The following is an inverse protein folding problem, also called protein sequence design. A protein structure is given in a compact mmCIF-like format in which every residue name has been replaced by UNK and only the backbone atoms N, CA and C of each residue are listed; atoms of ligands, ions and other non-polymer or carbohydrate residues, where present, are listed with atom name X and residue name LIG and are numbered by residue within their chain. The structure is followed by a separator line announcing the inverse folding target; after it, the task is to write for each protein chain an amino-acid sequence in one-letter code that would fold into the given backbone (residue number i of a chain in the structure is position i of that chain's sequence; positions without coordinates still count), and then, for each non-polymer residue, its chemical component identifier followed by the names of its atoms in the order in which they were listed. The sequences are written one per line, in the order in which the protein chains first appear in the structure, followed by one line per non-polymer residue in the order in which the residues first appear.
data_IF_201669370726
#
_entry.id   IF_201669370726
#
_cell.length_a   1.000
_cell.length_b   1.000
_cell.length_c   1.000
_cell.angle_alpha   90.00
_cell.angle_beta   90.00
_cell.angle_gamma   90.00
#
_symmetry.space_group_name_H-M   'P 1'
#
loop_
_entity.id
_entity.type
_entity.pdbx_description
1 polymer ?
#
# COMPACT_ATOMS: atom_id res chain seq x y z
N UNK A 1 8.58 2.14 28.02
CA UNK A 1 10.18 1.99 26.53
C UNK A 1 10.25 1.46 25.29
N UNK A 2 8.98 1.20 25.00
CA UNK A 2 9.03 0.19 23.52
C UNK A 2 8.23 1.08 22.54
N UNK A 3 7.87 2.45 22.75
CA UNK A 3 7.35 3.07 21.78
C UNK A 3 8.08 3.64 21.14
N UNK A 4 9.42 3.94 21.15
CA UNK A 4 10.78 5.02 20.73
C UNK A 4 11.56 3.87 20.20
N UNK A 5 11.80 3.00 20.64
CA UNK A 5 12.55 1.67 19.83
C UNK A 5 12.38 1.71 18.01
N UNK A 6 13.44 1.12 17.92
CA UNK A 6 13.22 0.84 16.56
C UNK A 6 12.61 -0.21 15.94
N UNK A 7 12.06 -1.10 17.03
CA UNK A 7 10.92 -2.03 16.64
C UNK A 7 9.78 -1.21 16.90
N UNK A 8 9.52 -0.36 17.92
CA UNK A 8 8.09 0.20 18.35
C UNK A 8 7.84 1.02 16.93
N UNK A 9 9.19 2.09 16.47
CA UNK A 9 8.84 2.98 15.13
C UNK A 9 8.41 1.71 13.77
N UNK A 10 9.12 0.70 13.45
CA UNK A 10 8.95 0.04 12.50
C UNK A 10 7.38 -1.04 12.81
N UNK A 11 7.14 -0.63 13.79
CA UNK A 11 5.80 -1.34 13.69
C UNK A 11 4.41 -0.21 13.51
N UNK A 12 4.69 0.85 14.11
CA UNK A 12 4.49 2.22 13.90
C UNK A 12 3.82 2.36 12.17
N UNK A 13 4.82 2.56 11.67
CA UNK A 13 4.60 2.61 10.42
C UNK A 13 4.43 1.39 9.70
N UNK A 14 3.74 0.16 10.48
CA UNK A 14 3.10 -1.23 9.75
C UNK A 14 1.74 -1.19 10.65
N UNK A 15 1.20 -0.05 11.16
CA UNK A 15 0.18 -0.15 12.01
C UNK A 15 -0.93 0.23 11.26
N UNK A 16 -0.75 1.23 10.29
CA UNK A 16 -1.92 2.31 10.02
C UNK A 16 -1.73 2.73 8.50
N UNK A 17 -2.22 1.57 7.17
CA UNK A 17 -2.57 2.03 6.40
C UNK A 17 -4.37 2.63 7.05
N UNK A 18 -4.75 3.93 7.53
CA UNK A 18 -6.11 4.22 7.74
C UNK A 18 -7.02 4.11 6.71
N UNK A 19 -7.80 3.07 6.91
CA UNK A 19 -8.86 2.67 5.89
C UNK A 19 -9.46 4.29 5.12
N UNK A 20 -9.69 5.02 5.61
CA UNK A 20 -9.99 6.52 5.27
C UNK A 20 -8.81 6.99 4.03
N UNK A 21 -8.24 6.28 4.03
CA UNK A 21 -6.53 6.60 2.78
C UNK A 21 -6.73 6.10 1.95
N UNK A 22 -7.01 4.46 2.32
CA UNK A 22 -7.30 3.67 1.07
C UNK A 22 -8.89 3.88 0.31
N UNK A 23 -9.31 4.61 1.14
CA UNK A 23 -11.16 4.86 0.57
C UNK A 23 -11.18 6.00 -0.66
N UNK A 24 -9.88 7.41 -0.21
CA UNK A 24 -9.65 8.31 -0.50
C UNK A 24 -9.01 8.09 -1.71
N UNK A 25 -7.88 6.67 -1.73
CA UNK A 25 -7.26 6.77 -3.32
C UNK A 25 -8.52 6.17 -4.22
N UNK A 26 -9.10 5.33 -3.77
CA UNK A 26 -10.15 4.59 -4.58
C UNK A 26 -11.01 5.81 -5.34
N UNK A 27 -11.23 6.39 -4.57
CA UNK A 27 -12.59 7.72 -5.13
C UNK A 27 -11.79 8.73 -5.94
N UNK A 28 -10.53 9.35 -5.18
CA UNK A 28 -9.76 10.39 -6.18
C UNK A 28 -8.90 9.96 -6.86
N UNK A 29 -7.72 9.26 -6.64
CA UNK A 29 -6.84 8.70 -7.53
C UNK A 29 -7.23 7.92 -8.39
N UNK A 30 -8.19 6.64 -8.74
CA UNK A 30 -8.91 5.71 -9.29
C UNK A 30 -10.08 6.26 -9.87
N UNK A 31 -10.91 7.46 -9.29
CA UNK A 31 -12.07 7.89 -10.34
C UNK A 31 -13.15 6.79 -9.77
N UNK A 32 -12.93 5.78 -8.32
CA UNK A 32 -13.86 4.84 -8.42
C UNK A 32 -15.19 5.94 -7.57
N UNK A 33 -16.23 6.00 -8.41
CA UNK A 33 -17.43 6.47 -7.84
C UNK A 33 -18.54 6.09 -7.22
N UNK A 34 -19.51 4.52 -7.54
CA UNK A 34 -20.09 3.81 -6.55
C UNK A 34 -19.63 2.50 -7.12
N UNK A 35 -20.37 1.45 -5.76
CA UNK A 35 -20.37 0.06 -6.50
C UNK A 35 -21.41 0.05 -8.11
N UNK A 36 -20.70 -0.83 -8.67
CA UNK A 36 -21.26 -0.93 -10.14
C UNK A 36 -22.44 -2.04 -10.00
N UNK A 37 -22.16 -2.87 -9.33
CA UNK A 37 -23.13 -4.08 -8.92
C UNK A 37 -23.67 -4.33 -8.30
N UNK A 38 -25.31 -4.45 -8.20
CA UNK A 38 -26.28 -4.69 -6.90
C UNK A 38 -26.14 -5.76 -6.34
N UNK A 39 -26.38 -6.02 -5.19
CA UNK A 39 -26.20 -7.42 -4.20
C UNK A 39 -25.05 -7.29 -3.57
N UNK A 40 -25.37 -7.75 -2.21
CA UNK A 40 -24.35 -7.71 -1.19
C UNK A 40 -22.89 -8.66 -1.90
N UNK A 41 -23.54 -9.72 -2.16
CA UNK A 41 -22.12 -10.73 -2.34
C UNK A 41 -21.55 -9.72 -3.81
N UNK A 42 -21.84 -9.00 -4.33
CA UNK A 42 -21.51 -8.86 -5.77
C UNK A 42 -20.77 -7.29 -5.68
N UNK A 43 -20.61 -6.73 -4.75
CA UNK A 43 -20.54 -5.39 -3.83
C UNK A 43 -19.04 -6.07 -3.11
N UNK A 44 -19.22 -7.25 -2.50
CA UNK A 44 -17.76 -7.72 -1.93
C UNK A 44 -17.23 -8.04 -2.76
N UNK A 45 -17.76 -8.39 -4.02
CA UNK A 45 -16.75 -9.48 -5.22
C UNK A 45 -15.96 -7.66 -5.79
N UNK A 46 -16.81 -6.60 -6.01
CA UNK A 46 -16.04 -5.34 -6.41
C UNK A 46 -14.61 -4.62 -5.33
N UNK A 47 -15.38 -4.82 -3.65
CA UNK A 47 -14.37 -4.74 -3.21
C UNK A 47 -12.99 -5.79 -2.91
N UNK A 48 -13.19 -7.13 -3.04
CA UNK A 48 -12.30 -8.02 -3.43
C UNK A 48 -11.43 -8.05 -4.24
N UNK A 49 -11.57 -6.94 -5.90
CA UNK A 49 -10.64 -6.91 -6.79
C UNK A 49 -9.81 -5.59 -6.17
N UNK A 50 -10.49 -4.54 -5.52
CA UNK A 50 -9.59 -3.52 -5.05
C UNK A 50 -7.99 -3.92 -4.26
N UNK A 51 -8.99 -5.06 -2.90
CA UNK A 51 -7.95 -5.34 -1.99
C UNK A 51 -6.85 -6.31 -2.93
N UNK A 52 -6.98 -7.29 -3.92
CA UNK A 52 -6.09 -7.43 -4.41
C UNK A 52 -5.26 -7.01 -5.22
N UNK A 53 -5.93 -6.05 -6.02
CA UNK A 53 -5.22 -4.51 -6.58
C UNK A 53 -4.31 -3.95 -5.65
N UNK A 54 -4.68 -3.66 -5.11
CA UNK A 54 -3.65 -2.70 -3.87
C UNK A 54 -2.49 -3.58 -3.37
N UNK A 55 -3.10 -4.85 -2.89
CA UNK A 55 -1.44 -5.61 -2.47
C UNK A 55 -0.89 -6.05 -3.40
N UNK A 56 -0.93 -5.84 -4.49
CA UNK A 56 -0.18 -6.17 -5.91
C UNK A 56 0.57 -4.93 -6.05
N UNK A 57 -0.28 -3.15 -5.86
CA UNK A 57 0.19 -2.06 -5.92
C UNK A 57 1.58 -2.16 -4.94
N UNK A 58 1.44 -2.52 -3.70
CA UNK A 58 1.91 -2.52 -2.72
C UNK A 58 3.50 -3.58 -2.49
N UNK A 59 3.61 -4.42 -3.20
CA UNK A 59 4.24 -5.48 -3.67
C UNK A 59 5.11 -4.91 -4.88
N UNK A 60 4.73 -4.01 -5.61
CA UNK A 60 5.49 -3.45 -7.07
C UNK A 60 6.72 -2.42 -5.87
N UNK A 61 5.63 -1.73 -4.69
CA UNK A 61 6.47 -0.31 -4.96
C UNK A 61 7.46 -0.67 -3.57
N UNK A 62 7.11 -2.14 -2.85
CA UNK A 62 8.79 -2.56 -2.06
C UNK A 62 9.84 -3.31 -2.90
N UNK A 63 9.43 -3.24 -4.50
CA UNK A 63 10.66 -4.28 -5.26
C UNK A 63 10.55 -2.73 -6.03
N UNK A 64 10.47 -1.85 -6.25
CA UNK A 64 10.91 -0.99 -6.91
C UNK A 64 11.62 -0.12 -5.41
N UNK A 65 11.66 0.05 -4.52
CA UNK A 65 12.37 0.82 -3.54
C UNK A 65 13.95 -0.01 -3.50
N UNK A 66 13.36 -1.73 -3.26
CA UNK A 66 14.71 -2.21 -2.98
C UNK A 66 15.32 -1.97 -4.02
N UNK A 67 15.16 -2.30 -5.63
CA UNK A 67 15.78 -2.08 -6.55
C UNK A 67 17.00 -0.61 -6.84
N UNK A 68 16.09 0.47 -5.91
CA UNK A 68 16.63 1.78 -5.73
C UNK A 68 17.68 1.76 -4.82
N UNK A 69 17.19 1.23 -3.59
CA UNK A 69 18.72 1.00 -2.40
C UNK A 69 19.68 0.42 -3.06
N UNK A 70 19.18 -0.53 -4.23
CA UNK A 70 20.83 -1.67 -4.61
C UNK A 70 21.61 -0.97 -5.63
N UNK A 71 20.90 -0.07 -6.36
CA UNK A 71 21.56 0.73 -7.10
C UNK A 71 22.12 2.25 -6.53
N UNK A 72 21.94 2.48 -5.59
CA UNK A 72 21.99 3.50 -4.53
C UNK A 72 23.43 2.95 -4.28
N UNK A 73 23.38 2.05 -3.68
CA UNK A 73 24.77 1.28 -3.03
C UNK A 73 25.82 0.87 -4.03
N UNK A 74 25.51 -0.08 -5.14
CA UNK A 74 26.12 -0.22 -6.54
C UNK A 74 26.83 1.57 -6.69
N UNK A 75 26.49 2.99 -6.81
CA UNK A 75 26.66 3.98 -7.20
C UNK A 75 28.02 4.83 -5.96
N UNK A 76 27.50 4.10 -4.68
CA UNK A 76 28.82 4.19 -3.53
C UNK A 76 29.90 3.53 -3.85
N UNK A 77 29.72 2.39 -4.01
CA UNK A 77 30.80 1.46 -4.07
C UNK A 77 31.77 1.98 -5.42
N UNK A 78 30.96 2.07 -6.93
CA UNK A 78 32.26 2.77 -8.17
C UNK A 78 32.70 4.29 -7.91
N UNK A 79 32.26 5.24 -7.05
CA UNK A 79 32.68 6.49 -6.43
C UNK A 79 34.04 6.06 -5.43
#
# INVERSE_FOLDING_TARGET
MEQDSEKGIRHRGQRCIEPEAVFGQIKYDMGYKRFRHFGKDKATMDFAFFAIAFNIKKMCAKIKNQKMTDKNYQNIRVA
#
